data_IF_955317900336
#
_entry.id   IF_955317900336
#
_cell.length_a   1.000
_cell.length_b   1.000
_cell.length_c   1.000
_cell.angle_alpha   90.00
_cell.angle_beta   90.00
_cell.angle_gamma   90.00
#
_symmetry.space_group_name_H-M   'P 1'
#
loop_
_entity.id
_entity.type
_entity.pdbx_description
1 polymer ?
#
# COMPACT_ATOMS: atom_id res chain seq x y z
N UNK A 1 10.75 46.30 -28.12
CA UNK A 1 9.46 45.24 -26.77
C UNK A 1 8.96 44.09 -27.23
N UNK A 2 8.47 44.13 -28.00
CA UNK A 2 7.71 42.81 -28.42
C UNK A 2 8.46 41.23 -28.06
N UNK A 3 9.57 41.31 -28.56
CA UNK A 3 10.50 40.24 -28.69
C UNK A 3 10.73 39.99 -27.41
N UNK A 4 11.19 40.71 -26.45
CA UNK A 4 11.80 40.93 -25.14
C UNK A 4 10.22 40.40 -24.28
N UNK A 5 9.12 40.54 -24.56
CA UNK A 5 8.34 40.53 -23.66
C UNK A 5 7.89 38.64 -24.18
N UNK A 6 8.07 38.41 -25.24
CA UNK A 6 8.15 36.72 -26.06
C UNK A 6 9.44 35.97 -25.25
N UNK A 7 10.01 36.54 -25.27
CA UNK A 7 10.99 35.59 -24.97
C UNK A 7 11.42 35.52 -23.32
N UNK A 8 10.60 36.67 -22.75
CA UNK A 8 10.36 36.46 -20.86
C UNK A 8 9.36 35.48 -20.61
N UNK A 9 8.19 35.32 -21.65
CA UNK A 9 7.14 34.46 -21.33
C UNK A 9 7.73 33.27 -21.97
N UNK A 10 8.32 32.64 -22.77
CA UNK A 10 9.21 31.86 -23.00
C UNK A 10 9.78 30.83 -22.05
N UNK A 11 10.98 31.78 -21.31
CA UNK A 11 12.16 31.27 -20.18
C UNK A 11 10.52 31.06 -19.16
N UNK A 12 9.77 31.83 -18.82
CA UNK A 12 8.52 31.37 -17.82
C UNK A 12 7.85 29.61 -18.34
N UNK A 13 7.65 29.11 -19.15
CA UNK A 13 7.60 28.42 -19.75
C UNK A 13 7.98 27.30 -19.87
N UNK A 14 9.60 26.93 -19.55
CA UNK A 14 10.83 26.51 -19.46
C UNK A 14 10.87 25.63 -18.11
N UNK A 15 10.76 26.93 -16.96
CA UNK A 15 11.18 26.68 -15.47
C UNK A 15 10.13 25.94 -15.03
N UNK A 16 8.72 25.83 -15.45
CA UNK A 16 7.40 24.80 -14.99
C UNK A 16 6.90 23.81 -15.86
N UNK A 17 7.81 22.63 -16.66
CA UNK A 17 8.53 22.13 -17.42
C UNK A 17 9.57 21.12 -16.38
N UNK A 18 10.08 21.87 -15.45
CA UNK A 18 11.84 20.95 -14.71
C UNK A 18 10.92 20.22 -13.65
N UNK A 19 10.13 21.48 -12.69
CA UNK A 19 9.69 21.06 -11.81
C UNK A 19 9.02 19.45 -11.76
N UNK A 20 7.76 19.44 -12.86
CA UNK A 20 7.33 18.04 -13.48
C UNK A 20 8.23 16.72 -13.56
N UNK A 21 9.30 16.93 -14.42
CA UNK A 21 10.30 15.73 -14.49
C UNK A 21 11.17 15.25 -13.24
N UNK A 22 11.07 15.60 -12.09
CA UNK A 22 12.14 15.55 -11.18
C UNK A 22 11.45 14.69 -10.44
N UNK A 23 10.03 14.89 -9.84
CA UNK A 23 9.67 13.56 -9.47
C UNK A 23 9.50 12.34 -9.58
N UNK A 24 9.67 12.42 -10.86
CA UNK A 24 9.03 10.36 -11.86
C UNK A 24 10.60 10.01 -10.80
N UNK A 25 11.86 10.35 -10.77
CA UNK A 25 13.04 10.08 -10.58
C UNK A 25 13.92 9.36 -9.40
N UNK A 26 12.71 9.76 -8.26
CA UNK A 26 12.88 9.14 -6.96
C UNK A 26 12.93 7.88 -7.26
N UNK A 27 13.41 6.93 -5.90
CA UNK A 27 13.69 5.47 -6.19
C UNK A 27 12.06 5.23 -5.56
N UNK A 28 10.59 4.69 -6.51
CA UNK A 28 9.53 3.89 -5.67
C UNK A 28 9.70 3.33 -4.47
N UNK A 29 8.96 3.35 -3.20
CA UNK A 29 9.13 2.01 -2.90
C UNK A 29 8.27 0.92 -3.36
N UNK A 30 8.33 -0.75 -3.02
CA UNK A 30 7.60 -1.78 -3.60
C UNK A 30 6.50 -1.70 -2.56
N UNK A 31 6.24 -1.25 -1.19
CA UNK A 31 5.34 -1.22 -0.67
C UNK A 31 4.98 0.45 -0.31
N UNK A 32 4.00 0.85 -0.43
CA UNK A 32 3.30 1.93 -0.27
C UNK A 32 2.12 1.87 0.42
N UNK A 33 1.60 2.86 0.92
CA UNK A 33 0.72 3.30 1.75
C UNK A 33 0.49 3.09 3.26
N UNK A 34 -0.96 3.17 3.81
CA UNK A 34 -0.70 2.61 5.49
C UNK A 34 -1.13 1.59 5.59
N UNK A 35 0.39 0.59 5.43
CA UNK A 35 0.81 -0.65 6.06
C UNK A 35 0.99 -0.91 7.72
N UNK A 36 1.39 -0.05 8.15
CA UNK A 36 1.21 -0.31 9.60
C UNK A 36 -0.05 -0.09 10.97
N UNK A 37 -0.23 -1.25 11.42
CA UNK A 37 -1.00 -1.75 12.59
C UNK A 37 -0.55 -1.21 13.30
N UNK A 38 -1.65 -0.22 14.20
CA UNK A 38 -1.31 0.85 15.24
C UNK A 38 -1.11 -0.61 16.48
N UNK A 39 -2.64 -1.06 16.49
CA UNK A 39 -2.88 -2.00 17.60
C UNK A 39 -3.12 -3.64 17.10
N UNK A 40 -3.14 -4.22 17.66
CA UNK A 40 -3.74 -5.78 17.46
C UNK A 40 -4.25 -6.16 18.59
N UNK A 41 -5.73 -7.19 18.56
CA UNK A 41 -6.56 -7.20 19.41
C UNK A 41 -6.35 -8.50 19.77
N UNK A 42 -7.39 -9.19 20.94
CA UNK A 42 -7.34 -10.30 21.55
C UNK A 42 -9.30 -10.46 21.05
N UNK A 43 -9.52 -11.46 21.24
CA UNK A 43 -11.04 -12.01 21.45
C UNK A 43 -11.81 -11.29 22.35
N UNK A 44 -11.34 -11.24 23.53
CA UNK A 44 -12.67 -10.11 24.39
C UNK A 44 -12.87 -9.17 23.98
N UNK A 45 -11.76 -8.03 23.37
CA UNK A 45 -11.41 -7.13 22.78
C UNK A 45 -12.68 -7.05 21.52
N UNK A 46 -12.37 -7.80 20.73
CA UNK A 46 -13.39 -7.72 19.46
C UNK A 46 -14.80 -7.83 19.89
N UNK A 47 -15.07 -9.30 20.70
CA UNK A 47 -16.04 -9.43 21.02
C UNK A 47 -17.20 -8.29 21.65
N UNK A 48 -16.34 -6.73 22.50
CA UNK A 48 -16.80 -6.04 22.93
C UNK A 48 -17.06 -4.73 21.52
N UNK A 49 -16.53 -4.83 20.72
CA UNK A 49 -16.86 -4.41 19.60
C UNK A 49 -18.39 -4.40 18.71
N UNK A 50 -19.01 -3.13 18.40
CA UNK A 50 -20.01 -3.12 17.67
C UNK A 50 -19.29 -3.64 15.99
N UNK A 51 -20.38 -4.37 15.66
CA UNK A 51 -20.06 -4.51 14.11
C UNK A 51 -19.75 -3.76 13.15
N UNK A 52 -20.25 -2.62 13.46
CA UNK A 52 -19.25 -1.66 12.19
C UNK A 52 -17.91 -1.76 12.43
N UNK A 53 -17.55 -1.43 13.70
CA UNK A 53 -16.31 -1.75 13.78
C UNK A 53 -15.65 -2.45 13.39
N UNK A 54 -16.15 -3.50 13.41
CA UNK A 54 -15.34 -5.08 12.88
C UNK A 54 -15.19 -4.78 11.37
N UNK A 55 -16.24 -4.54 10.77
CA UNK A 55 -16.62 -4.73 9.16
C UNK A 55 -15.24 -3.84 9.18
N UNK A 56 -14.56 -2.77 9.34
CA UNK A 56 -13.71 -1.45 9.34
C UNK A 56 -12.56 -2.15 9.71
N UNK A 57 -12.28 -2.68 11.07
CA UNK A 57 -10.75 -3.36 11.25
C UNK A 57 -10.86 -4.81 10.33
N UNK A 58 -11.71 -5.62 10.02
CA UNK A 58 -11.47 -6.26 8.71
C UNK A 58 -11.11 -5.83 7.74
N UNK A 59 -11.57 -4.87 6.75
CA UNK A 59 -11.28 -4.34 5.27
C UNK A 59 -9.38 -3.79 5.88
N UNK A 60 -9.54 -3.34 6.92
CA UNK A 60 -7.76 -2.54 7.42
C UNK A 60 -7.08 -3.74 7.10
N UNK A 61 -7.58 -4.87 8.00
CA UNK A 61 -6.45 -6.00 8.02
C UNK A 61 -6.37 -6.72 6.75
N UNK A 62 -7.02 -6.99 5.54
CA UNK A 62 -6.83 -7.99 4.42
C UNK A 62 -6.37 -6.43 3.78
N UNK A 63 -6.59 -5.38 3.55
CA UNK A 63 -5.97 -4.30 3.08
C UNK A 63 -4.06 -4.35 3.10
N UNK A 64 -4.11 -4.51 4.11
CA UNK A 64 -2.32 -4.50 4.85
C UNK A 64 -1.69 -5.89 4.51
N UNK A 65 -2.86 -6.81 4.72
CA UNK A 65 -2.03 -8.26 3.94
C UNK A 65 -1.96 -8.42 2.11
N UNK A 66 -2.89 -7.42 1.64
CA UNK A 66 -3.16 -8.05 -0.05
C UNK A 66 -1.31 -7.06 -0.45
N UNK A 67 -1.28 -5.75 0.58
CA UNK A 67 -0.22 -5.07 -0.43
C UNK A 67 1.52 -5.64 0.14
N UNK A 68 1.40 -6.26 1.28
CA UNK A 68 2.67 -6.81 1.87
C UNK A 68 3.01 -8.57 1.45
N UNK A 69 1.63 -9.27 1.20
CA UNK A 69 1.84 -10.43 0.96
C UNK A 69 2.63 -10.69 -0.17
N UNK A 70 2.24 -10.31 -1.42
CA UNK A 70 2.87 -10.97 -2.72
C UNK A 70 3.95 -10.02 -2.78
N UNK A 71 4.56 -9.36 -1.62
CA UNK A 71 5.81 -8.57 -2.00
C UNK A 71 6.87 -8.96 -1.00
N UNK A 72 6.77 -10.03 0.14
CA UNK A 72 7.48 -10.56 1.19
C UNK A 72 8.83 -10.48 0.83
N UNK A 73 9.65 -11.21 -0.27
CA UNK A 73 10.62 -12.30 -0.81
C UNK A 73 11.33 -10.68 -0.70
N UNK A 74 10.73 -9.29 -1.17
CA UNK A 74 11.69 -8.13 -1.57
C UNK A 74 11.43 -7.20 -0.56
N UNK A 75 10.23 -6.93 0.61
CA UNK A 75 10.26 -6.30 0.85
C UNK A 75 8.52 -6.67 1.96
N UNK A 76 8.95 -6.16 3.15
CA UNK A 76 8.19 -6.17 4.10
C UNK A 76 7.38 -4.83 5.24
N UNK A 77 8.44 -3.63 4.74
CA UNK A 77 7.61 -2.42 5.37
C UNK A 77 8.02 -1.36 4.28
N UNK A 78 7.35 -0.52 4.54
CA UNK A 78 7.55 0.78 3.18
C UNK A 78 9.23 1.38 3.39
N UNK A 79 9.51 2.04 1.88
CA UNK A 79 11.01 2.49 2.28
C UNK A 79 11.70 1.44 1.50
N UNK A 80 11.41 0.22 1.49
CA UNK A 80 12.87 -0.84 0.78
C UNK A 80 12.39 -0.28 -0.90
N UNK A 81 13.13 0.21 -1.48
CA UNK A 81 13.00 0.27 -3.09
C UNK A 81 13.77 -0.62 -3.70
N UNK A 82 13.25 -0.58 -5.67
CA UNK A 82 14.13 -1.63 -6.69
C UNK A 82 15.40 -1.15 -5.91
N UNK A 83 16.14 -0.35 -5.88
CA UNK A 83 17.59 0.10 -5.67
C UNK A 83 17.89 -0.05 -4.85
N UNK A 84 17.31 -0.36 -3.03
CA UNK A 84 17.85 -0.82 -2.21
C UNK A 84 18.39 -2.03 -2.26
N UNK A 85 17.34 -3.27 -3.27
CA UNK A 85 17.07 -4.66 -3.52
C UNK A 85 18.49 -4.67 -4.30
N UNK A 86 19.38 -3.75 -5.39
CA UNK A 86 20.09 -3.71 -6.10
C UNK A 86 19.24 -4.57 -7.38
N UNK A 87 18.05 -4.04 -7.38
CA UNK A 87 17.43 -4.39 -8.68
C UNK A 87 17.46 -2.92 -9.71
N UNK A 88 18.12 -3.22 -11.10
CA UNK A 88 17.92 -2.39 -11.74
C UNK A 88 17.03 -1.06 -12.03
N UNK A 89 17.42 0.07 -11.73
CA UNK A 89 16.75 1.04 -11.80
C UNK A 89 16.38 1.75 -13.03
N UNK A 90 15.58 0.39 -14.04
CA UNK A 90 15.12 0.58 -15.21
C UNK A 90 13.75 1.22 -15.38
N UNK A 91 13.44 1.77 -16.70
CA UNK A 91 11.96 1.99 -17.13
C UNK A 91 11.44 1.12 -17.07
N UNK A 92 11.27 -0.11 -17.59
CA UNK A 92 10.71 -1.35 -17.67
C UNK A 92 10.43 -1.63 -16.23
N UNK A 93 11.51 -2.00 -15.23
CA UNK A 93 11.16 -1.83 -13.99
C UNK A 93 10.61 -1.31 -13.42
N UNK A 94 10.55 0.19 -13.35
CA UNK A 94 9.70 0.97 -13.00
C UNK A 94 8.08 0.98 -13.28
N UNK A 95 8.15 0.87 -14.48
CA UNK A 95 6.49 0.64 -14.65
C UNK A 95 6.28 -0.53 -14.56
N UNK A 96 7.17 -1.56 -14.69
CA UNK A 96 6.46 -3.08 -14.04
C UNK A 96 5.86 -2.79 -12.47
N UNK A 97 6.40 -2.14 -11.82
CA UNK A 97 6.50 -1.81 -10.15
C UNK A 97 5.23 -1.10 -10.28
N UNK A 98 4.75 0.31 -10.74
CA UNK A 98 3.80 0.97 -11.10
C UNK A 98 2.40 0.23 -11.58
N UNK A 99 2.53 -0.39 -12.36
CA UNK A 99 1.54 -1.77 -12.99
C UNK A 99 0.99 -2.65 -12.02
N UNK A 100 1.72 -3.10 -10.92
CA UNK A 100 1.64 -4.23 -10.03
C UNK A 100 0.71 -3.22 -8.92
N UNK A 101 1.28 -2.02 -8.68
CA UNK A 101 0.62 -1.34 -7.16
C UNK A 101 -0.49 -0.84 -8.07
N UNK A 102 -0.50 -0.21 -9.11
CA UNK A 102 -1.58 -0.07 -9.67
C UNK A 102 -3.09 -0.86 -9.47
N UNK A 103 -2.66 -2.49 -10.36
CA UNK A 103 -3.59 -3.66 -10.60
C UNK A 103 -3.34 -3.76 -8.60
N UNK A 104 -2.70 -4.00 -8.15
CA UNK A 104 -3.11 -4.25 -6.23
C UNK A 104 -4.16 -3.01 -5.74
N UNK A 105 -4.39 -2.53 -5.78
CA UNK A 105 -5.38 -0.79 -5.51
C UNK A 105 -6.70 -1.40 -6.24
N UNK A 106 -6.50 -1.30 -7.79
CA UNK A 106 -7.69 -1.72 -8.05
C UNK A 106 -8.24 -2.88 -8.01
N UNK A 107 -7.65 -4.02 -7.52
CA UNK A 107 -8.31 -5.46 -6.93
C UNK A 107 -8.58 -5.26 -5.57
N UNK A 108 -8.28 -4.43 -4.82
CA UNK A 108 -8.53 -4.22 -3.36
C UNK A 108 -10.17 -2.93 -3.34
N UNK A 109 -9.75 -1.82 -3.98
CA UNK A 109 -10.87 -0.97 -3.62
C UNK A 109 -12.48 -2.23 -4.81
N UNK A 110 -12.06 -2.68 -5.78
CA UNK A 110 -13.33 -3.51 -6.21
C UNK A 110 -13.82 -4.65 -5.29
N UNK A 111 -13.14 -5.40 -4.64
CA UNK A 111 -12.91 -6.23 -3.40
C UNK A 111 -13.52 -5.55 -2.61
N UNK A 112 -13.50 -4.87 -1.88
CA UNK A 112 -14.00 -3.86 -0.78
C UNK A 112 -15.05 -3.02 -0.77
N UNK A 113 -15.18 -2.90 -2.26
CA UNK A 113 -16.66 -2.14 -2.79
C UNK A 113 -17.92 -3.55 -2.85
N UNK A 114 -17.12 -4.64 -2.94
CA UNK A 114 -18.15 -5.57 -3.15
C UNK A 114 -18.16 -6.11 -1.61
N UNK A 115 -17.36 -5.89 -0.80
CA UNK A 115 -17.33 -6.57 0.81
C UNK A 115 -18.43 -5.70 1.66
N UNK A 116 -18.23 -4.64 1.41
CA UNK A 116 -19.28 -3.40 1.91
C UNK A 116 -20.40 -3.60 1.41
N UNK A 117 -20.85 -4.31 0.66
CA UNK A 117 -22.27 -4.58 0.25
C UNK A 117 -22.76 -5.84 0.74
N UNK A 118 -22.15 -7.19 1.05
CA UNK A 118 -22.29 -8.33 1.45
C UNK A 118 -21.79 -8.75 2.87
N UNK A 119 -20.42 -8.32 3.01
CA UNK A 119 -19.84 -8.80 4.58
C UNK A 119 -21.09 -8.31 5.86
N UNK A 120 -21.80 -6.96 5.72
CA UNK A 120 -22.84 -6.53 7.12
C UNK A 120 -23.34 -8.00 7.54
N UNK A 121 -23.99 -8.83 6.31
CA UNK A 121 -24.86 -10.43 6.30
C UNK A 121 -23.89 -11.12 7.46
N UNK A 122 -22.83 -11.00 7.18
CA UNK A 122 -21.69 -11.71 8.15
C UNK A 122 -22.04 -11.81 9.70
N UNK A 123 -21.96 -13.22 10.21
CA UNK A 123 -22.12 -13.52 11.35
C UNK A 123 -20.84 -13.01 12.20
N UNK A 124 -21.24 -12.30 13.68
CA UNK A 124 -20.51 -11.55 14.41
C UNK A 124 -18.90 -12.26 14.15
N UNK A 125 -19.65 -13.64 14.36
CA UNK A 125 -18.63 -14.35 15.59
C UNK A 125 -17.32 -14.70 14.41
N UNK A 126 -17.73 -14.98 13.13
CA UNK A 126 -16.77 -15.29 11.98
C UNK A 126 -16.19 -14.20 11.38
N UNK A 127 -16.46 -12.89 11.68
CA UNK A 127 -15.97 -11.68 11.15
C UNK A 127 -14.68 -11.67 12.58
N UNK A 128 -15.19 -11.66 13.33
CA UNK A 128 -14.13 -11.91 14.57
C UNK A 128 -13.09 -13.07 14.60
N UNK A 129 -13.51 -14.26 14.13
CA UNK A 129 -12.38 -15.08 13.31
C UNK A 129 -11.63 -14.95 12.85
N UNK A 130 -12.33 -14.18 11.37
CA UNK A 130 -11.48 -14.03 10.46
C UNK A 130 -10.27 -12.65 11.11
N UNK A 131 -10.92 -11.73 11.53
CA UNK A 131 -9.64 -10.66 11.85
C UNK A 131 -8.68 -11.28 12.59
N UNK A 132 -9.18 -11.92 13.85
CA UNK A 132 -7.85 -13.00 14.99
C UNK A 132 -6.86 -13.54 13.71
N UNK A 133 -7.38 -14.37 12.67
CA UNK A 133 -6.74 -14.92 11.70
C UNK A 133 -5.65 -13.96 10.84
N UNK A 134 -6.36 -12.78 10.40
CA UNK A 134 -5.60 -11.58 9.86
C UNK A 134 -4.47 -11.52 10.42
N UNK A 135 -4.92 -10.67 12.02
CA UNK A 135 -3.69 -10.37 12.78
C UNK A 135 -2.77 -11.72 13.23
N UNK A 136 -2.75 -12.67 13.05
CA UNK A 136 -1.80 -13.70 13.65
C UNK A 136 -0.86 -13.59 11.86
N UNK A 137 -1.63 -13.68 10.97
CA UNK A 137 -0.99 -13.88 9.70
C UNK A 137 0.30 -12.63 9.58
N UNK A 138 -0.36 -10.96 10.21
CA UNK A 138 0.18 -9.95 10.40
C UNK A 138 1.30 -10.27 10.77
N UNK A 139 1.59 -10.78 12.24
CA UNK A 139 2.31 -11.01 13.26
C UNK A 139 3.38 -11.62 13.38
N UNK A 140 2.97 -13.10 11.99
CA UNK A 140 3.82 -14.01 11.45
C UNK A 140 4.41 -13.22 10.25
N UNK A 141 4.28 -12.51 9.73
CA UNK A 141 4.83 -11.52 9.09
C UNK A 141 5.88 -10.88 9.12
N UNK A 142 5.37 -10.73 10.43
CA UNK A 142 6.66 -9.35 11.16
C UNK A 142 7.82 -10.36 11.51
N UNK A 143 7.76 -11.46 12.15
CA UNK A 143 8.67 -12.45 12.56
C UNK A 143 9.43 -12.98 11.49
N UNK A 144 9.01 -13.67 10.26
CA UNK A 144 9.30 -13.57 8.65
C UNK A 144 10.19 -12.51 8.48
N UNK A 145 10.77 -11.16 8.76
CA UNK A 145 11.77 -10.47 8.39
C UNK A 145 12.29 -10.98 9.41
N UNK A 146 12.86 -11.79 10.50
CA UNK A 146 14.06 -11.96 11.78
C UNK A 146 14.32 -13.29 10.97
N UNK A 147 13.84 -14.51 9.95
CA UNK A 147 14.43 -15.20 9.48
C UNK A 147 15.26 -14.80 8.33
N UNK A 148 14.92 -13.53 7.59
CA UNK A 148 15.70 -12.91 6.47
C UNK A 148 17.00 -12.19 7.01
N UNK A 149 17.48 -12.50 8.17
CA UNK A 149 18.50 -11.19 8.40
C UNK A 149 20.38 -11.90 8.00
N UNK A 150 19.80 -12.93 6.87
CA UNK A 150 21.27 -13.12 5.80
C UNK A 150 20.81 -12.65 4.71
#
# INVERSE_FOLDING_TARGET
MKVKFILFSFSFLLLTGIGFAQNKNEAQSIITGKVSIAKYHDRDELEKMPKGELLVLYNERIEVIVKILPNIAFATKPGVSMTTLGIPDSKENRKALEDNIQATTVYFESTIEFQKKILPYSDKSNLIAAILFYEETLKSLHTYNEFNKY
#
